data_IF_731553465911
#
_entry.id   IF_731553465911
#
_cell.length_a   1.000
_cell.length_b   1.000
_cell.length_c   1.000
_cell.angle_alpha   90.00
_cell.angle_beta   90.00
_cell.angle_gamma   90.00
#
_symmetry.space_group_name_H-M   'P 1'
#
loop_
_entity.id
_entity.type
_entity.pdbx_description
1 polymer ?
#
# COMPACT_ATOMS: atom_id res chain seq x y z
N UNK A 1 -27.99 -9.15 -20.02
CA UNK A 1 -27.20 -9.02 -18.32
C UNK A 1 -27.61 -7.99 -17.63
N UNK A 2 -27.27 -6.65 -18.56
CA UNK A 2 -27.93 -5.40 -17.58
C UNK A 2 -29.29 -5.76 -16.76
N UNK A 3 -29.89 -5.96 -17.17
CA UNK A 3 -31.61 -6.79 -16.46
C UNK A 3 -31.31 -7.62 -14.64
N UNK A 4 -29.80 -8.30 -14.76
CA UNK A 4 -29.96 -9.00 -13.66
C UNK A 4 -29.11 -8.26 -12.62
N UNK A 5 -28.36 -7.39 -13.21
CA UNK A 5 -27.56 -6.15 -11.78
C UNK A 5 -28.39 -5.52 -11.55
N UNK A 6 -29.53 -4.92 -12.56
CA UNK A 6 -30.29 -3.92 -12.13
C UNK A 6 -31.42 -4.66 -10.78
N UNK A 7 -31.60 -6.28 -11.25
CA UNK A 7 -31.73 -6.35 -10.03
C UNK A 7 -31.99 -7.08 -8.62
N UNK A 8 -30.47 -7.44 -8.97
CA UNK A 8 -29.97 -7.07 -7.29
C UNK A 8 -29.77 -5.71 -6.37
N UNK A 9 -29.24 -4.92 -7.21
CA UNK A 9 -29.83 -3.35 -6.91
C UNK A 9 -30.59 -2.75 -6.05
N UNK A 10 -32.26 -3.54 -7.00
CA UNK A 10 -33.20 -3.41 -6.65
C UNK A 10 -33.93 -4.16 -5.70
N UNK A 11 -33.55 -5.34 -4.77
CA UNK A 11 -33.84 -5.71 -4.06
C UNK A 11 -33.25 -5.40 -2.79
N UNK A 12 -32.09 -4.17 -2.46
CA UNK A 12 -31.29 -4.07 -1.16
C UNK A 12 -32.60 -2.97 -1.03
N UNK A 13 -33.26 -2.09 -1.68
CA UNK A 13 -33.93 -0.92 -1.73
C UNK A 13 -35.03 -1.10 -1.18
N UNK A 14 -35.82 -2.43 -1.12
CA UNK A 14 -37.45 -2.76 -0.67
C UNK A 14 -37.35 -2.77 0.48
N UNK A 15 -36.12 -3.16 1.54
CA UNK A 15 -36.36 -3.70 2.96
C UNK A 15 -36.12 -2.77 4.02
N UNK A 16 -35.83 -1.12 4.00
CA UNK A 16 -36.33 -0.05 4.53
C UNK A 16 -37.17 0.49 4.75
N UNK A 17 -38.64 0.36 4.34
CA UNK A 17 -39.97 1.59 4.27
C UNK A 17 -41.07 0.73 4.88
N UNK A 18 -40.91 -0.49 5.97
CA UNK A 18 -41.91 -0.52 6.62
C UNK A 18 -41.92 -1.17 7.89
N UNK A 19 -41.56 0.09 8.72
CA UNK A 19 -41.52 -0.31 10.42
C UNK A 19 -42.71 1.36 10.50
N UNK A 20 -43.79 1.65 10.50
CA UNK A 20 -44.97 1.74 11.25
C UNK A 20 -46.56 1.54 11.28
N UNK A 21 -46.78 0.90 12.80
CA UNK A 21 -48.26 1.22 12.72
C UNK A 21 -49.45 -0.18 12.60
N UNK A 22 -49.50 -0.55 13.85
CA UNK A 22 -50.85 -0.59 14.45
C UNK A 22 -50.82 -2.19 14.45
N UNK A 23 -50.77 -3.43 15.39
CA UNK A 23 -51.99 -3.88 16.43
C UNK A 23 -51.62 -5.88 15.99
N UNK A 24 -51.15 -6.41 16.72
CA UNK A 24 -51.13 -7.67 17.01
C UNK A 24 -52.91 -8.55 16.97
N UNK A 25 -52.44 -9.66 15.79
CA UNK A 25 -52.67 -10.75 16.73
C UNK A 25 -52.12 -12.16 15.96
N UNK A 26 -52.16 -13.05 17.00
CA UNK A 26 -51.02 -13.73 17.38
C UNK A 26 -50.60 -14.87 16.00
N UNK A 27 -49.08 -15.31 15.81
CA UNK A 27 -48.59 -16.35 15.63
C UNK A 27 -48.54 -16.43 13.85
N UNK A 28 -47.33 -15.95 13.18
CA UNK A 28 -47.15 -16.81 12.21
C UNK A 28 -45.51 -16.19 12.19
N UNK A 29 -44.89 -17.09 12.44
CA UNK A 29 -43.35 -16.97 12.40
C UNK A 29 -43.04 -16.37 10.56
N UNK A 30 -42.10 -15.66 10.82
CA UNK A 30 -41.90 -15.19 8.96
C UNK A 30 -40.61 -16.37 8.70
N UNK A 31 -41.18 -17.58 7.57
CA UNK A 31 -40.23 -18.03 7.09
C UNK A 31 -39.25 -17.24 6.29
N UNK A 32 -38.06 -16.87 6.87
CA UNK A 32 -36.87 -16.56 6.17
C UNK A 32 -36.58 -17.23 5.26
N UNK A 33 -36.86 -17.56 3.87
CA UNK A 33 -37.10 -18.82 3.24
C UNK A 33 -35.72 -17.39 2.46
N UNK A 34 -34.18 -17.95 3.15
CA UNK A 34 -32.92 -17.24 2.19
C UNK A 34 -33.10 -18.12 0.81
N UNK A 35 -33.05 -17.54 -0.40
CA UNK A 35 -33.00 -18.05 -1.74
C UNK A 35 -32.28 -19.19 -1.43
N UNK A 36 -32.78 -20.41 -1.99
CA UNK A 36 -32.27 -21.73 -2.50
C UNK A 36 -31.28 -21.54 -3.55
N UNK A 37 -30.37 -20.77 -3.70
CA UNK A 37 -29.21 -20.96 -4.71
C UNK A 37 -28.77 -21.68 -5.13
N UNK A 38 -29.19 -22.60 -6.46
CA UNK A 38 -28.39 -24.22 -6.64
C UNK A 38 -26.82 -24.09 -6.64
N UNK A 39 -26.25 -25.21 -5.77
CA UNK A 39 -24.83 -25.63 -5.82
C UNK A 39 -24.55 -26.28 -7.60
N UNK A 40 -23.78 -24.74 -8.04
CA UNK A 40 -23.25 -25.56 -9.82
C UNK A 40 -22.70 -26.02 -9.55
N UNK A 41 -21.83 -26.70 -8.67
CA UNK A 41 -20.85 -27.80 -8.84
C UNK A 41 -19.34 -26.79 -9.52
N UNK A 42 -18.79 -25.71 -9.29
CA UNK A 42 -17.91 -25.11 -9.87
C UNK A 42 -17.66 -24.72 -8.80
N UNK A 43 -16.27 -25.20 -8.32
CA UNK A 43 -15.00 -25.29 -7.33
C UNK A 43 -14.06 -24.34 -7.81
N UNK A 44 -13.54 -23.22 -7.33
CA UNK A 44 -12.23 -22.27 -7.91
C UNK A 44 -11.33 -22.53 -6.27
N UNK A 45 -10.43 -23.21 -6.89
CA UNK A 45 -8.98 -22.78 -5.57
C UNK A 45 -8.20 -21.64 -5.97
N UNK A 46 -7.97 -21.23 -5.10
CA UNK A 46 -7.20 -19.80 -4.31
C UNK A 46 -6.49 -19.83 -3.30
N UNK A 47 -5.02 -19.45 -3.71
CA UNK A 47 -3.81 -19.83 -3.11
C UNK A 47 -3.77 -18.49 -2.27
N UNK A 48 -4.33 -17.99 -0.87
CA UNK A 48 -3.66 -17.03 -0.28
C UNK A 48 -2.07 -16.57 0.01
N UNK A 49 -1.85 -15.21 -0.11
CA UNK A 49 -0.90 -14.87 0.70
C UNK A 49 -0.84 -14.47 2.07
N UNK A 50 -2.25 -14.32 2.67
CA UNK A 50 -2.34 -14.56 4.19
C UNK A 50 -2.69 -15.35 4.78
N UNK A 51 -2.56 -15.65 6.24
CA UNK A 51 -2.42 -16.14 7.24
C UNK A 51 -3.91 -16.56 7.61
N UNK A 52 -4.53 -17.48 7.91
CA UNK A 52 -5.84 -17.80 8.35
C UNK A 52 -6.22 -17.22 9.78
N UNK A 53 -5.33 -16.47 10.64
CA UNK A 53 -5.40 -15.71 11.96
C UNK A 53 -5.39 -13.89 11.36
N UNK A 54 -4.91 -13.77 10.04
CA UNK A 54 -5.05 -12.36 9.74
C UNK A 54 -6.06 -11.72 9.43
N UNK A 55 -6.52 -10.22 9.45
CA UNK A 55 -8.21 -9.65 9.43
C UNK A 55 -8.52 -9.52 8.00
N UNK A 56 -7.24 -9.69 7.14
CA UNK A 56 -7.50 -9.91 5.51
C UNK A 56 -8.15 -11.29 5.48
N UNK A 57 -7.55 -12.40 6.00
CA UNK A 57 -8.55 -13.66 5.54
C UNK A 57 -9.10 -14.11 6.10
N UNK A 58 -10.03 -12.85 7.46
CA UNK A 58 -11.85 -13.42 8.00
C UNK A 58 -12.41 -12.74 6.86
N UNK A 59 -11.95 -11.14 6.48
CA UNK A 59 -12.67 -10.83 5.45
C UNK A 59 -13.05 -11.62 4.05
N UNK A 60 -12.39 -12.06 3.95
CA UNK A 60 -12.10 -12.50 2.39
C UNK A 60 -12.23 -14.12 2.57
N UNK A 61 -13.16 -14.99 3.85
CA UNK A 61 -13.34 -15.92 3.90
C UNK A 61 -15.15 -15.59 3.51
N UNK A 62 -15.55 -14.19 4.70
CA UNK A 62 -16.51 -13.73 4.40
C UNK A 62 -17.45 -13.57 3.12
N UNK A 63 -16.49 -12.73 2.18
CA UNK A 63 -17.01 -12.58 1.09
C UNK A 63 -17.00 -13.88 0.04
N UNK A 64 -16.13 -14.80 0.26
CA UNK A 64 -16.67 -16.45 -0.48
C UNK A 64 -17.66 -16.91 -0.14
N UNK A 65 -18.01 -16.75 1.44
CA UNK A 65 -19.05 -17.13 1.85
C UNK A 65 -20.35 -16.73 1.35
N UNK A 66 -20.46 -15.57 0.77
CA UNK A 66 -21.20 -14.33 0.37
C UNK A 66 -21.27 -14.83 -0.79
N UNK A 67 -20.58 -14.92 -1.51
CA UNK A 67 -20.68 -14.93 -3.20
C UNK A 67 -21.19 -16.75 -3.89
N UNK A 68 -20.71 -17.99 -2.47
CA UNK A 68 -21.14 -18.70 -2.62
C UNK A 68 -22.70 -18.86 -2.37
N UNK A 69 -23.69 -18.19 -1.55
CA UNK A 69 -24.64 -18.19 -1.28
C UNK A 69 -25.30 -17.29 -2.09
N UNK A 70 -24.52 -16.45 -3.09
CA UNK A 70 -25.48 -15.85 -4.09
C UNK A 70 -25.70 -16.24 -5.40
N UNK A 71 -24.13 -17.15 -5.67
CA UNK A 71 -24.00 -18.03 -7.20
C UNK A 71 -23.93 -19.41 -6.97
N UNK A 72 -24.15 -20.11 -5.71
CA UNK A 72 -23.99 -21.48 -5.42
C UNK A 72 -22.51 -21.86 -6.52
N UNK A 73 -21.34 -21.05 -6.19
CA UNK A 73 -20.09 -21.44 -6.80
C UNK A 73 -18.96 -21.69 -5.62
N UNK A 74 -18.15 -22.46 -5.37
CA UNK A 74 -17.69 -22.50 -4.23
C UNK A 74 -16.12 -21.93 -4.43
N UNK A 75 -15.71 -21.25 -3.09
CA UNK A 75 -14.15 -20.52 -3.60
C UNK A 75 -13.67 -21.54 -1.98
N UNK A 76 -12.84 -22.52 -2.69
CA UNK A 76 -11.64 -23.27 -1.55
C UNK A 76 -10.26 -21.78 -1.52
N UNK A 77 -10.27 -21.51 -0.27
CA UNK A 77 -9.33 -21.18 0.03
C UNK A 77 -7.99 -21.64 0.70
N UNK A 78 -6.62 -21.70 0.26
CA UNK A 78 -5.82 -22.60 0.96
C UNK A 78 -5.05 -21.38 1.80
N UNK A 79 -4.83 -20.95 2.89
CA UNK A 79 -3.94 -19.87 3.29
C UNK A 79 -2.49 -20.23 3.72
N UNK A 80 -1.92 -19.96 2.44
CA UNK A 80 0.07 -20.53 2.38
C UNK A 80 0.67 -19.65 2.93
N UNK A 81 0.05 -18.21 3.61
CA UNK A 81 0.54 -16.92 4.01
C UNK A 81 1.87 -16.63 3.01
N UNK A 82 3.07 -15.90 3.63
CA UNK A 82 4.17 -15.08 2.27
C UNK A 82 4.70 -16.24 1.47
N UNK A 83 4.40 -17.34 1.72
CA UNK A 83 5.54 -18.41 0.86
C UNK A 83 4.43 -18.43 -0.26
N UNK A 84 3.29 -18.13 -0.23
CA UNK A 84 2.93 -17.89 -2.07
C UNK A 84 3.71 -17.69 -2.56
N UNK A 85 3.94 -16.40 -2.70
CA UNK A 85 5.59 -16.39 -3.96
C UNK A 85 6.30 -17.04 -4.48
N UNK A 86 6.46 -17.81 -3.60
CA UNK A 86 7.84 -18.73 -3.61
C UNK A 86 7.19 -20.01 -4.26
N UNK A 87 5.74 -20.65 -4.24
CA UNK A 87 4.93 -21.89 -4.46
C UNK A 87 4.65 -21.37 -5.33
N UNK A 88 3.77 -20.52 -6.07
CA UNK A 88 2.82 -20.42 -7.15
C UNK A 88 3.14 -20.75 -8.49
N UNK A 89 4.86 -20.37 -8.85
CA UNK A 89 5.36 -20.63 -9.70
C UNK A 89 5.44 -22.33 -9.72
N UNK A 90 6.24 -22.82 -8.68
CA UNK A 90 6.44 -24.32 -9.31
C UNK A 90 4.89 -25.36 -9.34
N UNK A 91 3.94 -24.57 -8.83
CA UNK A 91 3.09 -25.45 -8.84
C UNK A 91 2.04 -25.20 -10.16
N UNK A 92 2.12 -23.96 -10.97
CA UNK A 92 1.44 -23.72 -11.81
C UNK A 92 2.31 -24.50 -12.97
N UNK A 93 3.82 -24.67 -13.28
CA UNK A 93 4.25 -25.43 -14.21
C UNK A 93 3.94 -26.71 -13.99
N UNK A 94 3.59 -27.34 -12.58
CA UNK A 94 3.29 -28.37 -12.46
C UNK A 94 2.27 -28.97 -13.13
N UNK A 95 1.20 -27.86 -13.19
CA UNK A 95 0.31 -28.29 -13.81
C UNK A 95 -1.21 -28.19 -12.61
N UNK A 96 -1.06 -28.18 -11.43
CA UNK A 96 -1.74 -27.77 -10.09
C UNK A 96 -2.88 -27.31 -10.35
N UNK A 97 -4.42 -27.64 -10.11
CA UNK A 97 -5.32 -26.65 -10.33
C UNK A 97 -5.51 -25.43 -9.23
N UNK A 98 -4.66 -24.30 -9.91
CA UNK A 98 -5.02 -22.71 -8.99
C UNK A 98 -5.49 -21.74 -9.93
N UNK A 99 -6.94 -21.73 -9.67
CA UNK A 99 -7.75 -20.58 -10.06
C UNK A 99 -7.31 -19.04 -10.09
N UNK A 100 -7.11 -19.09 -8.88
CA UNK A 100 -6.72 -17.59 -8.17
C UNK A 100 -5.28 -17.59 -7.40
N UNK A 101 -4.65 -16.12 -7.18
CA UNK A 101 -3.66 -16.09 -6.41
C UNK A 101 -3.35 -14.83 -5.78
N UNK A 102 -3.18 -14.58 -4.51
CA UNK A 102 -2.81 -13.19 -4.39
C UNK A 102 -1.24 -12.32 -3.64
N UNK A 103 -0.86 -11.74 -3.92
CA UNK A 103 0.66 -10.94 -3.53
C UNK A 103 0.73 -9.61 -4.08
N UNK A 104 1.64 -9.00 -3.75
CA UNK A 104 2.13 -7.73 -4.59
C UNK A 104 1.84 -7.71 -5.81
N UNK A 105 1.28 -6.59 -6.36
CA UNK A 105 0.83 -5.75 -7.64
C UNK A 105 2.18 -6.39 -8.87
N UNK A 106 3.01 -5.45 -8.38
CA UNK A 106 3.99 -5.21 -9.11
C UNK A 106 4.66 -6.84 -9.27
N UNK A 107 5.22 -7.55 -7.80
CA UNK A 107 5.39 -8.94 -8.41
C UNK A 107 4.94 -9.89 -9.37
N UNK A 108 3.48 -9.51 -8.76
CA UNK A 108 2.75 -10.63 -9.95
C UNK A 108 3.09 -9.96 -11.43
N UNK A 109 2.78 -8.98 -11.86
CA UNK A 109 3.34 -8.74 -13.04
C UNK A 109 4.60 -8.90 -13.39
N UNK A 110 5.48 -8.41 -12.78
CA UNK A 110 6.76 -8.51 -13.20
C UNK A 110 7.10 -9.96 -13.20
N UNK A 111 7.08 -10.79 -12.43
CA UNK A 111 7.66 -12.50 -11.89
C UNK A 111 6.42 -13.73 -12.94
N UNK A 112 5.33 -13.05 -12.95
CA UNK A 112 4.46 -13.86 -13.04
C UNK A 112 2.89 -13.89 -13.88
N UNK A 113 3.29 -12.78 -14.33
CA UNK A 113 2.78 -12.30 -15.81
C UNK A 113 2.21 -13.32 -16.86
N UNK A 114 3.45 -14.10 -17.41
CA UNK A 114 3.14 -15.48 -18.30
C UNK A 114 2.25 -16.32 -18.10
N UNK A 115 1.72 -16.40 -16.63
CA UNK A 115 0.83 -17.31 -15.74
C UNK A 115 -0.25 -16.84 -15.80
N UNK A 116 -0.99 -15.53 -15.56
CA UNK A 116 -2.32 -14.78 -15.21
C UNK A 116 -2.71 -14.33 -16.62
N UNK A 117 -3.97 -14.55 -16.70
CA UNK A 117 -5.11 -14.27 -17.33
C UNK A 117 -4.92 -12.11 -17.60
N UNK A 118 -5.43 -12.26 -19.17
CA UNK A 118 -5.47 -10.46 -19.14
C UNK A 118 -6.83 -10.66 -18.49
N UNK A 119 -7.49 -9.61 -18.05
CA UNK A 119 -8.78 -9.44 -17.59
C UNK A 119 -9.50 -8.27 -17.83
N UNK A 120 -8.72 -7.32 -18.60
CA UNK A 120 -8.86 -5.93 -18.88
C UNK A 120 -10.25 -6.09 -19.69
N UNK A 121 -11.16 -7.22 -20.73
CA UNK A 121 -12.22 -7.09 -21.09
C UNK A 121 -13.52 -7.01 -20.23
N UNK A 122 -12.99 -8.05 -19.16
CA UNK A 122 -13.90 -8.69 -18.07
C UNK A 122 -14.10 -7.04 -16.86
N UNK A 123 -12.70 -6.59 -16.67
CA UNK A 123 -12.94 -5.24 -15.97
C UNK A 123 -13.74 -4.23 -16.65
N UNK A 124 -13.62 -3.99 -17.96
CA UNK A 124 -14.45 -3.12 -18.62
C UNK A 124 -15.83 -3.35 -18.63
N UNK A 125 -15.80 -4.53 -18.65
CA UNK A 125 -17.17 -4.84 -18.70
C UNK A 125 -17.98 -5.17 -17.78
N UNK A 126 -17.57 -5.54 -16.62
CA UNK A 126 -17.75 -4.91 -15.11
C UNK A 126 -17.78 -3.53 -14.53
N UNK A 127 -16.98 -2.53 -15.50
CA UNK A 127 -16.85 -1.05 -15.18
C UNK A 127 -16.33 -0.55 -13.59
N UNK A 128 -14.68 -1.72 -13.93
CA UNK A 128 -13.91 -1.49 -12.84
C UNK A 128 -12.96 -0.83 -12.68
N UNK A 129 -12.93 -0.19 -13.57
CA UNK A 129 -12.46 1.53 -13.38
C UNK A 129 -12.54 2.60 -12.57
N UNK A 130 -14.18 2.38 -12.76
CA UNK A 130 -14.49 3.37 -11.55
C UNK A 130 -14.48 3.50 -10.06
N UNK A 131 -14.23 2.32 -10.28
CA UNK A 131 -14.24 1.78 -8.64
C UNK A 131 -12.30 1.72 -7.94
N UNK A 132 -11.46 2.21 -8.87
CA UNK A 132 -10.23 1.58 -8.67
C UNK A 132 -9.47 2.98 -8.80
N UNK A 133 -8.64 3.31 -7.80
CA UNK A 133 -7.45 4.77 -8.00
C UNK A 133 -6.61 4.25 -9.54
N UNK A 134 -7.49 5.63 -10.13
CA UNK A 134 -6.71 5.83 -11.73
C UNK A 134 -5.14 5.35 -11.72
N UNK A 135 -4.85 6.28 -10.67
CA UNK A 135 -3.22 5.85 -10.56
C UNK A 135 -2.68 4.60 -10.08
N UNK A 136 -3.20 3.94 -9.68
CA UNK A 136 -3.23 2.52 -8.94
C UNK A 136 -3.24 2.02 -10.39
N UNK A 137 -4.18 1.71 -11.51
CA UNK A 137 -4.99 0.90 -12.49
C UNK A 137 -3.64 1.15 -13.95
N UNK A 138 -3.35 2.56 -13.85
CA UNK A 138 -2.16 3.07 -14.56
C UNK A 138 -1.14 1.50 -14.58
N UNK A 139 -0.46 2.07 -13.03
CA UNK A 139 0.34 1.71 -12.57
C UNK A 139 0.44 -0.07 -13.04
N UNK A 140 -0.86 -0.35 -13.05
CA UNK A 140 -0.64 -1.98 -13.19
C UNK A 140 -0.54 -1.99 -14.72
N UNK A 141 -0.80 -1.57 -15.44
CA UNK A 141 -1.61 -1.56 -16.93
C UNK A 141 0.29 -1.56 -17.39
N UNK A 142 0.64 -0.35 -16.44
CA UNK A 142 2.32 0.09 -17.51
C UNK A 142 3.30 -1.36 -17.16
N UNK A 143 3.35 -1.72 -15.70
CA UNK A 143 3.91 -3.03 -15.81
C UNK A 143 3.41 -4.46 -16.49
N UNK A 144 2.36 -4.24 -16.83
CA UNK A 144 1.92 -5.27 -17.78
C UNK A 144 1.96 -5.35 -19.25
N UNK A 145 2.54 -3.74 -19.79
CA UNK A 145 2.46 -4.18 -21.13
C UNK A 145 1.44 -3.66 -22.05
N UNK A 146 0.63 -2.67 -20.83
CA UNK A 146 -0.58 -1.71 -21.34
C UNK A 146 -1.81 -2.93 -20.79
N UNK A 147 -1.76 -4.00 -20.42
CA UNK A 147 -2.82 -5.00 -20.11
C UNK A 147 -3.28 -5.20 -18.83
N UNK A 148 -4.74 -4.95 -18.31
CA UNK A 148 -4.40 -5.55 -17.19
C UNK A 148 -4.45 -6.68 -16.30
N UNK A 149 -3.87 -7.28 -15.63
CA UNK A 149 -3.25 -8.90 -15.35
C UNK A 149 -3.41 -9.07 -13.85
N UNK A 150 -4.27 -8.23 -13.13
CA UNK A 150 -4.09 -8.21 -11.65
C UNK A 150 -5.74 -7.61 -11.25
N UNK A 151 -6.32 -7.47 -10.33
CA UNK A 151 -7.01 -6.68 -9.54
C UNK A 151 -6.71 -6.16 -8.27
N UNK A 152 -5.98 -4.97 -8.17
CA UNK A 152 -5.33 -4.83 -7.18
C UNK A 152 -6.39 -4.76 -6.08
N UNK A 153 -6.29 -4.28 -4.41
CA UNK A 153 -6.77 -4.64 -3.29
C UNK A 153 -5.65 -4.06 -2.50
N UNK A 154 -6.46 -3.12 -1.10
CA UNK A 154 -5.95 -2.62 -0.15
C UNK A 154 -4.45 -1.91 -0.71
N UNK A 155 -4.70 -0.80 -0.76
CA UNK A 155 -3.32 0.27 -1.75
C UNK A 155 -3.12 0.57 -0.34
N UNK A 156 -1.37 0.93 -0.34
CA UNK A 156 -0.79 1.38 0.41
C UNK A 156 0.44 2.38 -0.03
N UNK A 157 0.87 3.27 0.89
CA UNK A 157 1.73 4.34 0.57
C UNK A 157 2.56 4.36 1.45
N UNK A 158 3.97 5.44 0.72
CA UNK A 158 4.72 6.11 2.08
C UNK A 158 4.38 7.25 1.94
N UNK A 159 4.86 7.71 3.02
CA UNK A 159 5.14 9.02 3.50
C UNK A 159 5.73 9.70 4.72
N UNK A 160 5.61 10.32 5.25
CA UNK A 160 5.81 11.34 6.41
C UNK A 160 4.68 11.12 7.41
N UNK A 161 4.47 10.36 8.48
CA UNK A 161 3.46 9.89 9.41
C UNK A 161 4.29 10.56 10.64
N UNK A 162 3.32 10.96 11.42
CA UNK A 162 3.28 12.15 12.64
C UNK A 162 2.09 12.16 13.67
N UNK A 163 2.72 12.61 14.92
CA UNK A 163 1.86 12.58 16.27
C UNK A 163 0.93 14.02 16.09
N UNK A 164 0.08 14.17 15.62
CA UNK A 164 -0.60 15.32 15.54
C UNK A 164 -0.88 16.07 16.97
N UNK A 165 -0.81 15.22 17.88
CA UNK A 165 -0.61 16.29 19.04
C UNK A 165 0.70 16.62 19.55
N UNK A 166 1.18 16.19 18.98
CA UNK A 166 2.84 16.66 19.62
C UNK A 166 3.00 18.00 18.27
N UNK A 167 2.32 17.91 16.73
CA UNK A 167 2.46 19.04 16.32
C UNK A 167 1.90 20.26 16.65
N UNK A 168 0.17 19.97 17.14
CA UNK A 168 0.14 21.13 17.61
C UNK A 168 0.53 21.76 19.02
N UNK A 169 1.27 20.84 19.94
CA UNK A 169 1.85 21.08 21.06
C UNK A 169 3.05 22.03 20.89
N UNK A 170 3.89 22.13 19.61
CA UNK A 170 4.68 23.21 18.87
C UNK A 170 4.58 23.93 18.47
N UNK A 171 2.89 24.47 18.23
CA UNK A 171 2.32 25.74 17.19
C UNK A 171 2.86 24.98 15.90
N UNK A 172 3.06 24.09 15.27
CA UNK A 172 3.01 23.57 13.97
C UNK A 172 1.38 23.48 13.30
N UNK A 173 0.46 24.71 13.01
CA UNK A 173 -0.46 24.90 12.03
C UNK A 173 -0.90 24.07 10.72
N UNK A 174 0.56 23.40 9.68
CA UNK A 174 0.19 23.12 8.55
C UNK A 174 1.31 22.01 8.75
N UNK A 175 1.00 21.21 8.07
CA UNK A 175 2.35 20.08 7.10
C UNK A 175 3.51 20.69 6.21
N UNK A 176 4.40 20.13 6.41
CA UNK A 176 5.36 21.34 5.10
C UNK A 176 5.01 20.45 4.17
N UNK A 177 5.66 21.71 3.24
CA UNK A 177 5.50 21.39 1.41
C UNK A 177 6.86 21.08 0.94
N UNK A 178 7.18 21.86 1.73
CA UNK A 178 8.89 21.91 0.56
C UNK A 178 9.93 21.16 2.02
N UNK A 179 11.02 21.20 1.46
CA UNK A 179 12.11 20.75 2.63
C UNK A 179 12.23 21.62 3.52
N UNK A 180 12.54 23.12 2.77
CA UNK A 180 13.06 23.80 3.61
C UNK A 180 11.84 24.06 4.81
N UNK A 181 10.55 24.05 4.77
CA UNK A 181 9.57 24.16 5.65
C UNK A 181 9.54 22.76 6.43
N UNK A 182 9.93 21.59 6.08
CA UNK A 182 10.34 20.44 6.97
C UNK A 182 11.25 20.36 7.82
N UNK A 183 12.63 21.36 7.89
CA UNK A 183 13.22 21.77 8.57
C UNK A 183 12.98 22.91 9.56
N UNK A 184 11.96 24.16 9.44
CA UNK A 184 11.56 24.58 10.30
C UNK A 184 10.56 23.80 11.23
N UNK A 185 10.06 22.60 10.55
CA UNK A 185 9.07 21.87 11.59
C UNK A 185 9.87 21.33 12.52
N UNK A 186 11.00 20.07 12.27
CA UNK A 186 12.11 19.81 12.68
C UNK A 186 12.77 20.44 13.92
N UNK A 187 12.83 22.43 13.58
CA UNK A 187 13.60 23.25 14.78
C UNK A 187 12.31 23.46 15.67
N UNK A 188 11.31 23.21 15.50
CA UNK A 188 10.27 23.81 16.40
C UNK A 188 9.94 22.47 17.00
N UNK A 189 10.21 21.70 16.45
CA UNK A 189 9.80 20.45 17.55
C UNK A 189 11.32 20.21 18.70
N UNK A 190 12.24 20.42 17.84
CA UNK A 190 13.73 20.00 18.65
C UNK A 190 13.29 20.74 19.91
N UNK A 191 12.95 22.21 20.02
CA UNK A 191 12.56 23.38 20.29
C UNK A 191 11.68 22.97 21.57
N UNK A 192 10.95 22.38 21.22
CA UNK A 192 9.79 21.71 22.49
C UNK A 192 10.15 20.21 23.17
N UNK A 193 11.17 20.28 23.12
CA UNK A 193 12.10 19.29 23.40
C UNK A 193 11.39 17.72 22.93
N UNK A 194 10.84 17.72 21.61
CA UNK A 194 10.69 16.16 21.22
C UNK A 194 11.45 16.06 20.10
N UNK A 195 12.44 15.08 19.59
CA UNK A 195 12.99 14.47 18.92
C UNK A 195 12.08 14.33 17.37
N UNK A 196 12.26 15.03 16.35
CA UNK A 196 11.59 15.37 15.56
C UNK A 196 11.43 14.29 14.81
N UNK A 197 12.42 13.66 14.54
CA UNK A 197 12.54 12.72 13.43
C UNK A 197 12.79 11.04 13.89
N UNK A 198 12.55 9.81 13.75
CA UNK A 198 13.20 8.85 13.39
C UNK A 198 13.37 7.79 12.45
N UNK A 199 14.38 7.09 12.24
CA UNK A 199 13.78 6.23 11.62
C UNK A 199 14.50 4.45 11.56
N UNK A 200 14.10 3.48 11.09
CA UNK A 200 14.44 1.89 10.96
C UNK A 200 15.79 2.47 10.11
N UNK A 201 16.90 1.33 10.15
CA UNK A 201 17.89 1.31 9.26
C UNK A 201 17.28 0.18 8.31
N UNK A 202 18.28 0.03 6.60
CA UNK A 202 17.49 -0.83 6.03
C UNK A 202 16.36 0.26 5.27
N UNK A 203 15.31 -0.17 5.17
CA UNK A 203 13.69 0.37 4.58
C UNK A 203 13.65 1.81 4.76
N UNK A 204 13.96 1.86 6.29
CA UNK A 204 13.30 3.55 6.81
C UNK A 204 14.51 3.89 5.80
N UNK A 205 16.05 4.14 6.13
CA UNK A 205 17.14 5.31 5.51
C UNK A 205 17.10 4.78 3.79
N UNK A 206 16.36 3.63 3.33
CA UNK A 206 16.53 3.62 1.90
C UNK A 206 15.18 4.80 1.26
N UNK A 207 14.13 4.58 2.02
CA UNK A 207 13.06 5.54 1.90
C UNK A 207 13.08 7.18 1.94
N UNK A 208 14.40 7.50 2.96
CA UNK A 208 14.40 8.17 3.16
C UNK A 208 15.98 9.44 1.83
N UNK A 209 16.09 8.60 1.75
CA UNK A 209 17.71 8.71 0.32
C UNK A 209 16.59 8.98 -0.87
N UNK A 210 15.77 7.50 -0.79
CA UNK A 210 15.14 7.43 -2.47
C UNK A 210 14.42 8.88 -2.41
N UNK A 211 13.47 9.15 -1.98
CA UNK A 211 12.23 10.07 -1.84
C UNK A 211 12.99 11.14 -2.24
N UNK A 212 14.17 11.77 -1.30
CA UNK A 212 14.95 12.71 -1.40
C UNK A 212 15.68 12.96 -3.07
N UNK A 213 16.48 11.85 -3.44
CA UNK A 213 16.53 11.65 -4.71
C UNK A 213 15.49 11.82 -5.96
N UNK A 214 14.09 10.89 -5.40
CA UNK A 214 13.43 11.39 -6.47
C UNK A 214 13.01 12.50 -6.43
N UNK A 215 12.84 13.63 -5.32
CA UNK A 215 12.47 15.11 -5.60
C UNK A 215 13.25 15.78 -6.54
N UNK A 216 14.78 15.12 -6.96
CA UNK A 216 16.02 15.91 -7.64
C UNK A 216 15.90 15.50 -8.80
N UNK A 217 15.38 14.18 -9.42
CA UNK A 217 15.52 13.40 -10.85
C UNK A 217 14.08 12.53 -11.18
N UNK A 218 13.12 12.89 -10.58
CA UNK A 218 12.06 11.91 -10.60
C UNK A 218 12.57 10.36 -10.82
N UNK A 219 11.76 9.32 -10.55
CA UNK A 219 11.29 7.95 -10.75
C UNK A 219 13.00 7.55 -11.61
N UNK A 220 12.45 7.96 -13.17
CA UNK A 220 13.04 7.12 -13.74
C UNK A 220 14.67 7.75 -13.97
N UNK A 221 14.73 8.83 -13.13
CA UNK A 221 16.22 9.38 -13.07
C UNK A 221 17.11 8.83 -11.61
N UNK A 222 15.98 8.68 -11.05
CA UNK A 222 17.09 7.40 -9.87
C UNK A 222 17.26 6.08 -10.48
N UNK A 223 16.91 5.31 -11.40
CA UNK A 223 16.59 3.94 -12.41
C UNK A 223 18.03 4.54 -12.77
N UNK A 224 17.89 5.59 -13.67
CA UNK A 224 19.01 5.66 -14.56
C UNK A 224 20.37 5.61 -13.53
N UNK A 225 20.21 6.61 -12.63
CA UNK A 225 21.53 6.89 -11.53
C UNK A 225 22.01 5.57 -11.08
N UNK A 226 21.16 4.46 -10.84
CA UNK A 226 21.51 3.13 -10.27
C UNK A 226 21.92 2.41 -11.03
N UNK A 227 21.14 2.14 -12.49
CA UNK A 227 21.51 1.22 -12.96
C UNK A 227 22.60 1.46 -14.06
N UNK A 228 23.08 2.78 -14.44
CA UNK A 228 24.39 2.87 -15.19
C UNK A 228 25.31 3.84 -14.09
N UNK A 229 25.07 3.52 -12.42
CA UNK A 229 26.22 3.77 -11.85
C UNK A 229 26.51 5.54 -12.12
N UNK A 230 26.05 6.51 -12.03
CA UNK A 230 26.34 7.79 -12.65
C UNK A 230 26.02 8.85 -11.23
N UNK A 231 26.61 8.28 -10.74
CA UNK A 231 26.82 9.18 -8.64
C UNK A 231 27.61 10.37 -8.67
N UNK A 232 28.33 10.12 -9.59
CA UNK A 232 29.69 11.23 -9.67
C UNK A 232 29.07 12.28 -10.68
N UNK A 233 28.90 11.84 -11.48
CA UNK A 233 28.19 12.66 -13.11
C UNK A 233 26.73 13.30 -12.95
N UNK A 234 26.32 13.48 -11.35
CA UNK A 234 25.01 13.56 -11.32
C UNK A 234 24.70 14.84 -10.33
N UNK A 235 25.07 15.83 -10.20
CA UNK A 235 25.02 16.50 -8.45
C UNK A 235 24.23 16.82 -8.13
N UNK A 236 22.89 16.29 -8.56
CA UNK A 236 21.54 16.26 -8.23
C UNK A 236 21.62 15.24 -6.90
N UNK A 237 22.41 13.81 -7.09
CA UNK A 237 22.52 12.87 -6.12
C UNK A 237 23.38 13.33 -5.13
N UNK A 238 24.55 14.33 -4.98
CA UNK A 238 24.99 15.12 -3.78
C UNK A 238 24.14 15.95 -2.90
N UNK A 239 23.64 16.67 -3.53
CA UNK A 239 22.37 17.39 -3.60
C UNK A 239 21.24 16.41 -2.37
N UNK A 240 20.70 15.66 -2.98
CA UNK A 240 19.99 14.78 -1.66
C UNK A 240 21.03 14.13 -0.73
N UNK A 241 21.92 13.83 -0.98
CA UNK A 241 22.57 13.06 0.30
C UNK A 241 22.83 13.92 1.08
N UNK A 242 23.15 15.27 0.64
CA UNK A 242 23.70 16.46 1.76
C UNK A 242 22.05 17.05 2.43
N UNK A 243 20.85 17.02 1.90
CA UNK A 243 20.27 17.14 2.30
C UNK A 243 19.81 16.28 3.57
N UNK A 244 19.69 14.89 2.77
CA UNK A 244 19.57 13.98 4.33
C UNK A 244 20.43 13.51 5.03
N UNK A 245 21.74 14.10 5.08
CA UNK A 245 23.08 14.20 6.06
C UNK A 245 22.63 15.09 7.13
N UNK A 246 21.99 16.54 6.67
CA UNK A 246 21.28 17.59 7.22
C UNK A 246 20.74 17.60 8.41
N UNK A 247 20.01 16.43 8.19
CA UNK A 247 18.86 16.15 9.20
C UNK A 247 19.52 15.84 10.28
N UNK A 248 20.26 14.82 10.55
CA UNK A 248 21.83 14.08 10.88
C UNK A 248 21.93 14.84 12.03
N UNK A 249 22.94 16.08 11.22
CA UNK A 249 23.96 16.61 11.42
C UNK A 249 23.68 17.86 12.35
N UNK A 250 22.08 18.73 12.09
CA UNK A 250 21.35 19.32 12.82
C UNK A 250 20.78 18.91 14.25
N UNK A 251 20.98 17.81 14.44
CA UNK A 251 20.56 17.02 16.01
C UNK A 251 18.54 16.98 15.52
N UNK A 252 17.88 16.82 14.09
CA UNK A 252 16.49 16.77 13.62
C UNK A 252 16.49 14.64 14.01
N UNK A 253 17.02 14.34 14.02
CA UNK A 253 17.00 12.77 14.53
C UNK A 253 17.10 12.43 15.85
N UNK A 254 16.14 11.13 15.52
CA UNK A 254 16.38 10.68 17.25
C UNK A 254 17.92 10.43 17.59
N UNK A 255 18.47 10.15 18.71
CA UNK A 255 20.14 9.49 19.00
C UNK A 255 19.92 8.13 18.81
N UNK A 256 19.11 7.43 18.56
CA UNK A 256 19.09 6.15 18.73
C UNK A 256 19.11 6.03 17.00
N UNK A 257 18.60 7.12 15.77
CA UNK A 257 18.75 6.54 14.39
C UNK A 257 19.62 6.70 13.63
N UNK A 258 19.69 5.77 12.76
CA UNK A 258 19.06 4.92 12.36
C UNK A 258 18.67 3.55 13.25
N UNK A 259 17.82 3.20 13.55
CA UNK A 259 17.67 1.75 14.78
C UNK A 259 17.44 0.44 14.11
N UNK A 260 17.60 -0.81 14.49
CA UNK A 260 16.93 -1.64 14.66
C UNK A 260 14.93 -1.97 13.98
N UNK A 261 15.07 -1.88 13.09
CA UNK A 261 13.90 -2.34 12.77
C UNK A 261 12.57 -3.18 14.26
N UNK A 262 11.91 -3.24 14.62
CA UNK A 262 11.00 -2.20 14.60
C UNK A 262 11.18 -1.02 15.55
N UNK A 263 12.46 -0.52 16.01
CA UNK A 263 12.66 0.42 17.33
C UNK A 263 12.66 1.25 16.84
N UNK A 264 13.01 1.86 15.88
CA UNK A 264 12.37 3.45 15.42
C UNK A 264 11.14 3.91 15.20
N UNK A 265 10.30 2.92 14.48
CA UNK A 265 8.78 3.37 14.37
C UNK A 265 8.13 3.11 15.84
N UNK A 266 8.73 2.56 16.91
CA UNK A 266 8.35 2.13 18.55
C UNK A 266 8.53 3.77 19.25
N UNK A 267 9.36 4.13 18.85
CA UNK A 267 9.67 5.72 19.39
C UNK A 267 8.41 6.79 19.21
N UNK A 268 7.82 6.49 18.47
CA UNK A 268 6.43 7.26 17.84
C UNK A 268 5.54 6.79 19.30
N UNK A 269 5.25 5.38 19.55
CA UNK A 269 4.28 5.02 20.09
C UNK A 269 5.04 5.37 21.68
N UNK A 270 6.14 5.55 22.09
CA UNK A 270 6.43 5.66 23.00
C UNK A 270 6.33 6.84 23.67
N UNK A 271 6.32 8.09 22.61
CA UNK A 271 6.33 9.60 22.63
C UNK A 271 7.74 10.05 22.79
N UNK A 272 8.70 9.69 22.06
CA UNK A 272 10.27 10.05 22.02
C UNK A 272 10.48 10.98 20.80
N UNK A 273 9.82 10.52 19.41
CA UNK A 273 9.67 10.85 18.19
C UNK A 273 8.52 11.55 17.32
N UNK A 274 8.61 12.42 16.71
CA UNK A 274 7.76 13.01 16.43
C UNK A 274 7.11 12.59 14.76
N UNK A 275 7.83 12.51 13.80
CA UNK A 275 7.76 11.88 13.23
C UNK A 275 8.60 10.85 12.28
N UNK A 276 8.06 9.74 11.22
CA UNK A 276 8.88 9.17 10.55
C UNK A 276 7.96 8.62 8.99
N UNK A 277 9.23 8.59 8.13
CA UNK A 277 8.87 8.22 6.78
C UNK A 277 8.66 6.76 6.62
N UNK A 278 7.33 5.87 6.44
CA UNK A 278 7.13 5.09 6.22
C UNK A 278 6.11 4.66 5.88
N UNK A 279 5.86 3.05 5.68
CA UNK A 279 4.77 3.28 4.55
C UNK A 279 3.20 2.99 5.64
N UNK A 280 1.67 3.02 5.03
CA UNK A 280 0.75 3.02 5.53
C UNK A 280 0.57 2.18 6.67
N UNK A 281 1.08 0.93 7.25
CA UNK A 281 0.65 0.30 8.04
C UNK A 281 1.53 0.35 9.07
N UNK A 282 2.00 1.35 9.33
CA UNK A 282 3.05 1.90 10.55
C UNK A 282 2.27 2.03 11.67
N UNK A 283 1.08 2.94 11.49
CA UNK A 283 -0.04 3.41 12.84
C UNK A 283 -0.74 1.85 13.28
N UNK A 284 -0.69 0.68 13.00
CA UNK A 284 -1.26 -0.28 12.88
C UNK A 284 -0.12 -0.93 13.55
N UNK A 285 0.91 -0.95 13.20
CA UNK A 285 2.48 -1.89 13.68
C UNK A 285 2.23 -0.99 14.86
N UNK A 286 2.61 0.20 15.25
CA UNK A 286 2.79 0.90 16.53
C UNK A 286 1.60 0.47 17.33
N UNK A 287 0.56 0.79 17.20
CA UNK A 287 -0.42 -0.06 17.61
C UNK A 287 0.00 -1.26 18.74
N UNK A 288 0.50 -2.13 17.91
CA UNK A 288 0.47 -3.72 18.00
C UNK A 288 1.75 -3.58 18.68
N UNK A 289 2.78 -2.93 18.39
CA UNK A 289 4.05 -3.36 19.03
C UNK A 289 4.33 -2.14 20.34
N UNK A 290 3.24 -1.20 20.35
CA UNK A 290 3.46 -0.40 21.79
C UNK A 290 2.31 -0.37 22.75
N UNK A 291 0.87 -0.53 22.00
CA UNK A 291 -0.18 -0.25 22.79
C UNK A 291 -0.77 0.86 22.52
N UNK A 292 -0.22 1.91 22.15
CA UNK A 292 -0.11 3.34 21.91
C UNK A 292 -1.19 3.78 20.73
N UNK A 293 -2.52 4.18 21.65
CA UNK A 293 -3.64 5.17 19.78
C UNK A 293 -2.75 5.87 19.69
N UNK A 294 -2.14 6.77 18.87
CA UNK A 294 -1.90 8.14 18.34
C UNK A 294 -3.17 9.07 17.75
N UNK A 295 -2.57 10.37 17.95
CA UNK A 295 -3.60 11.21 16.64
C UNK A 295 -2.48 11.34 15.22
N UNK A 296 -2.73 10.48 14.67
CA UNK A 296 -2.05 10.38 13.47
C UNK A 296 -2.73 11.36 12.38
N UNK A 297 -1.64 12.28 12.64
CA UNK A 297 -1.55 12.99 10.71
C UNK A 297 -0.28 12.00 9.70
N UNK A 298 -0.37 12.65 8.27
CA UNK A 298 0.27 12.41 7.52
C UNK A 298 0.77 13.84 6.37
N UNK A 299 1.33 13.13 5.70
CA UNK A 299 2.16 14.46 4.37
C UNK A 299 3.01 13.61 3.72
N UNK A 300 3.33 13.69 2.39
CA UNK A 300 3.97 13.10 1.77
C UNK A 300 5.55 13.52 1.89
N UNK A 301 6.38 12.68 1.64
CA UNK A 301 7.72 13.62 1.47
C UNK A 301 7.76 15.10 0.36
N UNK A 302 8.26 16.04 0.97
CA UNK A 302 8.10 17.75 0.97
C UNK A 302 8.98 18.17 -0.72
N UNK A 303 8.36 18.91 -1.73
CA UNK A 303 9.48 18.70 -3.01
C UNK A 303 10.52 19.77 -2.14
N UNK A 304 11.75 19.88 -3.30
CA UNK A 304 12.29 20.34 -3.28
C UNK A 304 12.56 21.74 -4.51
N UNK A 305 13.29 22.78 -3.99
CA UNK A 305 13.70 23.94 -4.91
C UNK A 305 14.09 23.07 -6.37
N UNK A 306 13.00 23.60 -7.18
CA UNK A 306 13.74 23.61 -8.95
C UNK A 306 13.96 21.99 -8.86
N UNK A 307 12.93 21.20 -7.98
CA UNK A 307 13.13 19.76 -8.48
C UNK A 307 12.02 19.07 -9.62
N UNK A 308 12.27 18.25 -10.07
CA UNK A 308 11.35 17.00 -10.93
C UNK A 308 9.95 16.64 -10.58
N UNK A 309 10.05 15.91 -9.02
CA UNK A 309 9.03 16.15 -8.40
C UNK A 309 8.43 16.54 -7.60
N UNK A 310 7.27 16.88 -6.95
CA UNK A 310 6.82 17.49 -6.18
C UNK A 310 5.96 16.45 -4.95
N UNK A 311 5.60 17.28 -4.41
CA UNK A 311 4.19 16.26 -3.68
C UNK A 311 2.96 15.04 -4.13
N UNK A 312 2.94 15.21 -5.27
CA UNK A 312 1.98 14.81 -5.98
C UNK A 312 2.64 13.39 -6.73
N UNK A 313 4.25 12.90 -6.44
CA UNK A 313 5.10 12.02 -6.56
C UNK A 313 4.76 10.84 -5.22
N UNK A 314 5.03 9.92 -5.30
CA UNK A 314 5.27 9.14 -4.08
C UNK A 314 4.93 7.25 -4.58
N UNK A 315 5.14 6.86 -3.20
CA UNK A 315 5.20 5.18 -3.72
C UNK A 315 3.83 5.00 -3.47
N UNK A 316 3.57 3.95 -4.80
CA UNK A 316 2.01 3.09 -4.15
C UNK A 316 2.16 2.14 -4.70
N UNK A 317 1.76 1.33 -4.16
CA UNK A 317 1.61 -0.36 -3.82
C UNK A 317 -0.02 -0.62 -3.63
N UNK A 318 0.12 -1.76 -4.00
CA UNK A 318 -1.00 -2.70 -3.56
C UNK A 318 -1.00 -4.15 -3.33
N UNK A 319 -1.61 -5.03 -2.82
CA UNK A 319 -2.16 -6.58 -2.82
C UNK A 319 -2.97 -6.55 -3.74
N UNK A 320 -2.50 -7.36 -4.52
CA UNK A 320 -3.61 -7.89 -5.74
C UNK A 320 -3.76 -9.14 -6.02
N UNK A 321 -5.45 -9.57 -6.34
CA UNK A 321 -5.16 -10.68 -6.95
C UNK A 321 -5.20 -11.08 -8.17
N UNK A 322 -4.95 -12.39 -8.46
CA UNK A 322 -4.61 -12.86 -10.05
C UNK A 322 -4.76 -13.92 -10.72
N UNK A 323 -5.50 -13.97 -11.52
CA UNK A 323 -6.71 -15.72 -11.92
C UNK A 323 -5.18 -16.51 -13.11
N UNK A 324 -5.26 -17.08 -13.03
CA UNK A 324 -4.55 -18.29 -13.55
C UNK A 324 -5.05 -18.35 -15.07
N UNK A 325 -4.05 -18.61 -15.51
CA UNK A 325 -4.04 -18.20 -17.29
C UNK A 325 -4.89 -20.01 -17.81
N UNK A 326 -4.62 -20.55 -16.69
CA UNK A 326 -5.04 -21.70 -16.48
C UNK A 326 -6.62 -22.08 -16.75
N UNK A 327 -6.73 -21.64 -15.52
CA UNK A 327 -8.34 -21.38 -15.38
C UNK A 327 -9.50 -21.48 -16.26
N UNK A 328 -10.28 -22.85 -16.25
CA UNK A 328 -11.53 -22.82 -16.67
C UNK A 328 -12.53 -21.77 -16.86
N UNK A 329 -12.39 -21.28 -15.15
CA UNK A 329 -13.78 -20.61 -15.08
C UNK A 329 -13.15 -19.06 -14.61
N UNK A 330 -12.85 -18.85 -15.67
CA UNK A 330 -12.21 -16.87 -15.52
C UNK A 330 -12.97 -15.89 -15.64
N UNK A 331 -13.89 -15.83 -15.77
CA UNK A 331 -14.73 -14.94 -15.27
C UNK A 331 -16.00 -15.28 -14.06
N UNK A 332 -15.95 -15.91 -13.17
CA UNK A 332 -16.53 -16.61 -12.52
C UNK A 332 -15.38 -15.81 -11.16
N UNK A 333 -14.43 -16.61 -11.67
CA UNK A 333 -13.23 -16.09 -10.72
C UNK A 333 -12.97 -14.42 -10.52
N UNK A 334 -13.36 -13.93 -11.51
CA UNK A 334 -13.00 -12.48 -11.39
C UNK A 334 -14.63 -11.72 -10.95
N UNK A 335 -15.77 -12.29 -11.41
CA UNK A 335 -16.72 -11.79 -10.44
C UNK A 335 -17.01 -12.16 -8.97
N UNK A 336 -16.13 -13.13 -8.29
CA UNK A 336 -15.52 -13.21 -7.40
C UNK A 336 -14.63 -12.37 -6.33
N UNK A 337 -13.44 -12.03 -7.26
CA UNK A 337 -12.87 -10.43 -7.50
C UNK A 337 -13.55 -9.52 -6.66
N UNK A 338 -14.20 -9.18 -8.34
CA UNK A 338 -15.20 -7.83 -7.80
C UNK A 338 -16.32 -7.41 -6.99
N UNK A 339 -16.72 -8.86 -5.73
CA UNK A 339 -17.46 -8.97 -4.52
C UNK A 339 -16.33 -8.42 -3.56
N UNK A 340 -15.01 -8.48 -3.64
CA UNK A 340 -13.85 -8.77 -2.32
C UNK A 340 -13.33 -7.04 -2.06
N UNK A 341 -13.29 -6.42 -4.09
CA UNK A 341 -12.78 -5.06 -4.41
C UNK A 341 -13.40 -4.22 -4.49
N UNK A 342 -14.29 -4.42 -4.39
CA UNK A 342 -15.45 -3.40 -4.51
C UNK A 342 -17.38 -3.44 -3.56
N UNK A 343 -17.31 -2.35 -3.18
CA UNK A 343 -18.56 -2.26 -2.27
C UNK A 343 -18.35 -2.50 -0.87
N UNK A 344 -18.96 -3.46 0.17
CA UNK A 344 -18.89 -3.85 1.61
C UNK A 344 -17.69 -4.36 1.65
N UNK A 345 -17.01 -5.12 1.58
CA UNK A 345 -16.13 -5.96 1.30
C UNK A 345 -14.49 -4.95 1.50
N UNK A 346 -14.72 -4.55 0.39
CA UNK A 346 -13.17 -3.46 0.33
C UNK A 346 -13.75 -2.42 1.59
N UNK A 347 -14.82 -2.23 2.16
CA UNK A 347 -14.55 -1.26 3.16
C UNK A 347 -14.41 -1.97 4.39
N UNK A 348 -15.11 -3.44 4.94
CA UNK A 348 -14.99 -3.87 6.14
C UNK A 348 -13.00 -4.74 6.23
N UNK A 349 -12.85 -4.91 4.46
CA UNK A 349 -11.38 -4.44 4.73
C UNK A 349 -10.35 -3.39 5.21
N UNK A 350 -10.65 -2.70 4.50
CA UNK A 350 -9.99 -0.87 4.72
C UNK A 350 -9.98 -1.57 6.84
N UNK A 351 -11.11 -1.22 7.31
CA UNK A 351 -11.30 -1.16 8.67
C UNK A 351 -10.99 -2.14 9.65
N UNK A 352 -10.86 -3.50 8.71
CA UNK A 352 -9.99 -4.41 9.38
C UNK A 352 -8.68 -4.68 9.78
N UNK A 353 -8.05 -3.43 8.67
CA UNK A 353 -6.64 -4.08 8.61
C UNK A 353 -5.99 -2.51 8.76
N UNK A 354 -6.91 -1.62 9.01
CA UNK A 354 -6.61 0.24 8.86
C UNK A 354 -5.67 0.70 7.87
N UNK A 355 -6.27 -0.06 6.90
CA UNK A 355 -5.67 0.32 5.25
C UNK A 355 -6.46 1.33 4.97
N UNK A 356 -6.22 1.84 3.53
CA UNK A 356 -6.94 2.58 2.69
C UNK A 356 -7.70 1.85 1.73
N UNK A 357 -9.34 1.89 1.42
CA UNK A 357 -10.13 1.40 0.83
C UNK A 357 -9.34 1.23 -0.48
N UNK A 358 -9.99 0.31 -1.49
CA UNK A 358 -9.29 0.05 -3.08
C UNK A 358 -10.36 0.71 -3.68
N UNK A 359 -11.64 0.47 -3.32
CA UNK A 359 -12.59 1.15 -3.85
C UNK A 359 -12.81 2.67 -3.80
N UNK A 360 -12.69 3.40 -4.86
CA UNK A 360 -13.02 4.98 -4.59
C UNK A 360 -14.30 5.32 -4.33
N UNK A 361 -15.45 4.61 -4.00
CA UNK A 361 -16.34 5.14 -3.62
C UNK A 361 -17.16 4.73 -2.42
N UNK A 362 -15.37 3.75 -1.56
CA UNK A 362 -15.53 3.65 -0.47
C UNK A 362 -14.60 5.55 0.40
N UNK A 363 -15.57 6.33 0.87
CA UNK A 363 -15.27 7.18 1.76
C UNK A 363 -14.77 7.28 2.62
N UNK A 364 -15.35 6.21 3.39
CA UNK A 364 -14.77 6.36 5.05
C UNK A 364 -13.24 5.44 5.46
N UNK A 365 -12.34 6.36 5.11
CA UNK A 365 -11.00 6.05 5.76
C UNK A 365 -10.92 5.31 7.24
N UNK A 366 -9.61 4.17 7.78
CA UNK A 366 -10.21 4.10 9.11
C UNK A 366 -9.18 5.94 10.04
N UNK A 367 -9.86 5.97 10.72
CA UNK A 367 -8.75 7.48 11.45
C UNK A 367 -7.17 7.31 11.05
N UNK A 368 -6.31 6.30 11.84
CA UNK A 368 -5.08 6.22 11.78
C UNK A 368 -4.42 6.52 10.05
N UNK A 369 -5.31 6.10 8.79
CA UNK A 369 -4.73 6.73 7.68
C UNK A 369 -5.40 7.36 7.21
N UNK A 370 -6.82 7.94 7.52
CA UNK A 370 -7.56 9.13 7.02
C UNK A 370 -6.84 10.31 6.87
N UNK A 371 -5.83 10.76 7.32
CA UNK A 371 -4.78 12.11 6.68
C UNK A 371 -4.19 11.60 5.24
N UNK A 372 -3.81 10.49 5.23
CA UNK A 372 -3.19 9.91 3.73
C UNK A 372 -4.25 10.52 2.33
N UNK A 373 -5.44 10.33 2.61
CA UNK A 373 -6.36 10.36 1.56
C UNK A 373 -6.34 11.24 0.31
N UNK A 374 -6.50 12.54 0.49
CA UNK A 374 -6.43 13.46 -0.29
C UNK A 374 -5.09 13.31 -0.96
N UNK A 375 -4.15 13.14 -0.20
CA UNK A 375 -2.78 12.63 -0.85
C UNK A 375 -2.97 11.25 -2.20
N UNK A 376 -3.51 10.42 -1.69
CA UNK A 376 -3.62 9.18 -2.36
C UNK A 376 -4.60 9.34 -4.07
N UNK A 377 -5.72 10.39 -3.46
CA UNK A 377 -6.50 11.04 -4.87
C UNK A 377 -6.04 11.93 -5.50
N UNK A 378 -5.01 13.01 -5.26
CA UNK A 378 -4.25 13.43 -5.68
C UNK A 378 -2.48 12.92 -6.62
N UNK A 379 -2.22 12.04 -6.48
CA UNK A 379 -1.27 11.47 -6.82
C UNK A 379 -1.23 10.94 -8.46
N UNK A 380 -0.73 11.43 -8.90
CA UNK A 380 -0.06 11.60 -10.28
C UNK A 380 1.27 10.43 -10.67
N UNK A 381 1.89 10.50 -9.98
CA UNK A 381 3.19 9.85 -9.76
C UNK A 381 3.26 8.64 -9.14
N UNK A 382 3.71 7.57 -9.42
CA UNK A 382 3.64 6.53 -8.64
C UNK A 382 5.21 6.46 -8.57
N UNK A 383 5.49 5.78 -7.52
CA UNK A 383 7.27 5.18 -7.48
C UNK A 383 6.99 3.68 -6.67
N UNK A 384 8.49 3.05 -7.28
CA UNK A 384 8.14 2.10 -6.57
C UNK A 384 8.93 1.56 -5.14
N UNK A 385 9.17 0.91 -4.44
CA UNK A 385 9.39 0.67 -2.76
C UNK A 385 10.96 1.38 -3.03
N UNK A 386 10.98 2.48 -2.04
CA UNK A 386 12.27 2.88 -1.84
C UNK A 386 13.16 3.68 -3.13
N UNK A 387 11.60 4.32 -3.86
CA UNK A 387 12.24 4.51 -5.58
C UNK A 387 13.11 4.02 -6.32
N UNK A 388 13.34 2.43 -6.10
CA UNK A 388 13.48 1.93 -6.63
C UNK A 388 15.74 1.60 -6.38
N UNK A 389 15.77 2.15 -5.64
CA UNK A 389 16.80 1.69 -4.68
C UNK A 389 17.59 0.46 -4.21
N UNK A 390 16.89 -0.45 -4.45
CA UNK A 390 16.69 -1.92 -3.67
C UNK A 390 16.52 -2.87 -4.83
N UNK A 391 16.37 -2.39 -6.20
CA UNK A 391 15.84 -3.03 -7.37
C UNK A 391 16.98 -3.57 -8.08
N UNK A 392 18.09 -3.10 -8.17
CA UNK A 392 19.47 -3.55 -8.71
C UNK A 392 20.18 -4.47 -7.99
N UNK A 393 19.97 -5.86 -7.59
CA UNK A 393 20.71 -7.22 -7.12
C UNK A 393 21.97 -7.05 -6.95
N UNK A 394 22.96 -6.18 -8.02
CA UNK A 394 24.11 -6.58 -8.02
C UNK A 394 24.68 -5.47 -6.93
N UNK A 395 23.78 -4.31 -6.64
CA UNK A 395 24.75 -3.50 -5.99
C UNK A 395 23.73 -2.54 -5.10
N UNK A 396 22.71 -3.47 -4.63
CA UNK A 396 21.41 -3.28 -3.55
C UNK A 396 22.30 -2.86 -1.80
N UNK A 397 22.83 -3.69 -2.09
CA UNK A 397 23.66 -4.25 -0.31
C UNK A 397 24.79 -3.37 -0.54
N UNK A 398 25.57 -2.82 -1.40
CA UNK A 398 26.47 -1.88 -1.44
C UNK A 398 25.91 -0.22 -1.16
N UNK A 399 24.77 0.10 -2.28
CA UNK A 399 24.23 1.11 -2.01
C UNK A 399 22.99 1.54 -0.48
N UNK A 400 22.49 0.18 0.22
CA UNK A 400 22.07 0.15 1.41
C UNK A 400 23.11 0.62 2.29
N UNK A 401 24.37 -0.14 2.54
CA UNK A 401 25.46 0.07 3.36
C UNK A 401 25.95 1.46 3.49
N UNK A 402 26.20 2.19 2.26
CA UNK A 402 26.44 3.68 2.02
C UNK A 402 25.41 4.61 2.67
N UNK A 403 24.09 4.75 2.49
CA UNK A 403 23.10 5.02 3.10
C UNK A 403 22.75 5.07 4.47
N UNK A 404 23.19 3.63 4.87
CA UNK A 404 23.34 3.50 6.80
C UNK A 404 24.87 4.64 6.95
N UNK A 405 25.63 4.34 6.37
CA UNK A 405 27.41 4.91 7.00
C UNK A 405 26.97 6.59 6.94
N UNK A 406 26.17 6.89 5.98
CA UNK A 406 25.84 8.38 5.68
C UNK A 406 24.58 9.03 6.98
N UNK A 407 24.03 8.07 7.01
CA UNK A 407 22.90 8.82 7.86
C UNK A 407 23.84 8.27 9.46
N UNK A 408 24.40 7.45 9.51
CA UNK A 408 25.22 7.54 11.27
C UNK A 408 26.31 8.70 11.22
N UNK A 409 26.78 9.54 9.65
CA UNK A 409 27.50 10.45 9.88
C UNK A 409 28.99 9.72 9.98
N UNK A 410 29.05 8.44 9.30
CA UNK A 410 30.27 7.87 9.44
C UNK A 410 31.14 8.44 8.34
N UNK A 411 30.42 8.80 7.21
CA UNK A 411 31.19 9.03 5.58
C UNK A 411 30.49 10.49 5.45
N UNK A 412 30.70 11.51 5.03
CA UNK A 412 30.50 12.57 4.15
C UNK A 412 29.75 12.28 2.93
N UNK A 413 28.47 13.56 2.73
CA UNK A 413 27.94 13.43 1.36
C UNK A 413 28.80 13.26 -0.03
N UNK A 414 30.23 13.79 0.15
CA UNK A 414 31.08 13.41 -0.89
C UNK A 414 31.50 12.39 -0.79
N UNK A 415 31.88 11.75 0.17
CA UNK A 415 32.59 10.12 0.23
C UNK A 415 31.54 9.45 -0.21
N UNK A 416 30.22 9.49 0.12
CA UNK A 416 29.13 8.53 0.06
C UNK A 416 28.83 8.66 -1.44
N UNK A 417 29.06 9.45 -2.27
CA UNK A 417 28.84 9.79 -3.58
C UNK A 417 29.86 8.97 -4.43
N UNK A 418 31.35 9.11 -3.96
CA UNK A 418 32.58 8.65 -4.09
C UNK A 418 32.43 6.82 -4.46
N UNK A 419 32.09 6.48 -2.87
CA UNK A 419 31.69 5.45 -2.86
C UNK A 419 31.09 4.82 -3.76
N UNK A 420 29.96 5.59 -4.00
CA UNK A 420 28.93 4.38 -5.11
C UNK A 420 29.00 4.54 -6.34
N UNK A 421 30.21 5.93 -6.71
CA UNK A 421 30.27 5.77 -8.07
C UNK A 421 31.88 4.51 -8.20
N UNK A 422 32.62 4.42 -7.48
CA UNK A 422 33.23 3.24 -7.45
C UNK A 422 33.07 1.45 -7.76
N UNK A 423 31.41 2.13 -7.86
CA UNK A 423 30.78 0.46 -8.25
C UNK A 423 31.09 0.25 -10.05
N UNK A 424 31.50 1.34 -10.70
CA UNK A 424 31.29 1.18 -11.72
C UNK A 424 32.76 0.29 -12.61
#
# INVERSE_FOLDING_TARGET
MKKILALLLALVMVLSLAACGAKEPAGETPNNETPNVEDTGIELTYWSMWNSTEGQAAIIQEAADAYYAATGIKINIEWKGRDVKKLIQPALDAGEKVDIFDTDYALICQTFSKYVADVTDMAEAAGYADHCLPVLMETAKGYCDGALKVVPYQPYTSGVWYNQDMFDAAGIEKAPETFEELLVVCQKLKDSGVNPFTCDQGDGTALLMGYQLARYLGQDGVLDLIDNVKWAETPEALKAAQDIYSLFENGYMSEYAPSNYPDGQNELGFGESAMLLQASWVPNEVVQNTGAELNWGYFPWPAVENGVDGIEGGMLGAQAFAISDKSEHKQEAFDFLMTVVVGEFDQKMADAVSSAPADTDNTVWPGSVAGAEPYFKNMTKSYQWAVGLQNNADYMEFIQEAINQLCKMEITPEQFIAQLDALN
#
